data_IF_088803132856
#
_entry.id   IF_088803132856
#
_cell.length_a   1.000
_cell.length_b   1.000
_cell.length_c   1.000
_cell.angle_alpha   90.00
_cell.angle_beta   90.00
_cell.angle_gamma   90.00
#
_symmetry.space_group_name_H-M   'P 1'
#
loop_
_entity.id
_entity.type
_entity.pdbx_description
1 polymer ?
#
# COMPACT_ATOMS: atom_id res chain seq x y z
N UNK A 1 -12.13 4.51 21.51
CA UNK A 1 -11.48 5.88 20.85
C UNK A 1 -13.01 5.96 20.17
N UNK A 2 -13.49 8.07 20.05
CA UNK A 2 -14.00 8.47 19.27
C UNK A 2 -13.43 9.14 17.86
N UNK A 3 -13.82 8.56 16.54
CA UNK A 3 -12.79 9.03 15.16
C UNK A 3 -13.08 10.30 15.18
N UNK A 4 -14.10 10.61 15.94
CA UNK A 4 -14.54 12.32 16.31
C UNK A 4 -13.49 12.91 16.37
N UNK A 5 -12.35 12.90 17.57
CA UNK A 5 -11.36 13.41 18.44
C UNK A 5 -10.02 13.67 16.90
N UNK A 6 -9.95 12.07 16.28
CA UNK A 6 -8.68 12.15 15.54
C UNK A 6 -9.06 12.97 14.52
N UNK A 7 -10.52 12.91 13.95
CA UNK A 7 -10.56 14.03 12.59
C UNK A 7 -10.72 15.16 12.97
N UNK A 8 -10.82 15.35 13.92
CA UNK A 8 -10.52 17.18 14.67
C UNK A 8 -9.15 17.40 14.57
N UNK A 9 -8.48 16.54 15.24
CA UNK A 9 -6.85 16.91 15.02
C UNK A 9 -6.31 16.66 13.33
N UNK A 10 -6.76 15.72 12.43
CA UNK A 10 -6.10 15.83 11.41
C UNK A 10 -6.81 16.96 10.52
N UNK A 11 -8.10 17.44 11.11
CA UNK A 11 -8.40 19.00 9.93
C UNK A 11 -7.61 19.87 10.74
N UNK A 12 -6.88 20.40 11.64
CA UNK A 12 -6.38 21.26 12.39
C UNK A 12 -4.60 21.23 11.81
N UNK A 13 -4.48 20.08 11.38
CA UNK A 13 -3.09 20.43 10.42
C UNK A 13 -2.98 20.46 9.24
N UNK A 14 -4.49 20.09 8.62
CA UNK A 14 -4.79 19.96 7.01
C UNK A 14 -5.58 21.96 6.60
N UNK A 15 -5.38 22.57 5.72
CA UNK A 15 -5.31 23.53 4.99
C UNK A 15 -7.24 23.37 4.87
N UNK A 16 -7.99 24.35 5.52
CA UNK A 16 -9.55 23.91 4.81
C UNK A 16 -9.46 23.71 3.20
N UNK A 17 -8.88 24.43 2.38
CA UNK A 17 -9.08 24.16 1.07
C UNK A 17 -8.61 22.64 0.10
N UNK A 18 -8.08 21.80 1.68
CA UNK A 18 -7.47 20.86 1.17
C UNK A 18 -8.90 19.82 1.66
N UNK A 19 -9.23 20.05 2.30
CA UNK A 19 -10.42 19.30 3.49
C UNK A 19 -10.95 17.74 2.78
N UNK A 20 -11.86 18.45 1.67
CA UNK A 20 -12.60 17.76 0.61
C UNK A 20 -11.63 16.59 0.28
N UNK A 21 -10.31 16.83 -0.61
CA UNK A 21 -9.23 15.77 -1.27
C UNK A 21 -8.42 15.59 -0.29
N UNK A 22 -8.02 15.77 1.28
CA UNK A 22 -7.48 14.57 2.44
C UNK A 22 -8.54 13.75 3.13
N UNK A 23 -9.94 13.75 2.63
CA UNK A 23 -10.86 12.37 2.93
C UNK A 23 -10.57 10.81 3.12
N UNK A 24 -10.08 10.83 1.97
CA UNK A 24 -9.15 9.45 1.46
C UNK A 24 -8.14 9.20 2.47
N UNK A 25 -6.74 10.23 2.96
CA UNK A 25 -5.82 10.32 3.76
C UNK A 25 -6.17 9.61 5.10
N UNK A 26 -7.67 10.64 5.58
CA UNK A 26 -8.08 10.21 7.17
C UNK A 26 -8.36 9.09 7.07
N UNK A 27 -8.93 8.70 6.33
CA UNK A 27 -9.46 6.86 5.87
C UNK A 27 -8.55 6.28 6.15
N UNK A 28 -7.44 6.66 5.06
CA UNK A 28 -6.18 5.34 5.50
C UNK A 28 -5.57 5.22 6.48
N UNK A 29 -5.57 6.26 7.37
CA UNK A 29 -4.72 6.24 8.48
C UNK A 29 -5.42 5.63 9.47
N UNK A 30 -6.74 5.84 9.43
CA UNK A 30 -7.86 4.87 10.40
C UNK A 30 -7.72 3.18 10.14
N UNK A 31 -7.33 2.76 8.47
CA UNK A 31 -7.00 1.42 8.48
C UNK A 31 -6.05 1.28 8.22
N UNK A 32 -4.95 1.88 8.28
CA UNK A 32 -3.88 1.48 8.77
C UNK A 32 -3.71 1.41 10.02
N UNK A 33 -4.22 2.33 11.24
CA UNK A 33 -4.38 2.13 12.89
C UNK A 33 -5.24 0.73 12.77
N UNK A 34 -5.80 0.18 12.13
CA UNK A 34 -7.32 -0.63 12.40
C UNK A 34 -6.61 -1.96 12.06
N UNK A 35 -4.96 -1.76 11.79
CA UNK A 35 -3.97 -3.00 11.19
C UNK A 35 -5.08 -3.92 10.23
N UNK A 36 -5.82 -3.37 8.94
CA UNK A 36 -6.73 -3.37 7.84
C UNK A 36 -5.45 -3.62 6.86
N UNK A 37 -4.47 -2.85 6.61
CA UNK A 37 -3.10 -2.69 5.59
C UNK A 37 -2.09 -2.47 6.43
N UNK A 38 -0.89 -2.99 5.21
CA UNK A 38 0.50 -2.33 5.95
C UNK A 38 1.00 -1.12 5.88
N UNK A 39 0.49 -0.38 4.57
CA UNK A 39 1.20 0.71 4.32
C UNK A 39 0.24 1.61 3.47
N UNK A 40 0.59 2.75 3.18
CA UNK A 40 -0.27 3.59 2.12
C UNK A 40 1.14 4.36 1.56
N UNK A 41 1.05 4.12 0.41
CA UNK A 41 1.09 5.71 -0.09
C UNK A 41 0.77 6.66 -0.66
N UNK A 42 1.15 8.00 -0.53
CA UNK A 42 0.80 9.14 -0.55
C UNK A 42 1.40 10.23 -1.01
N UNK A 43 0.15 10.84 -2.15
CA UNK A 43 1.06 11.63 -3.12
C UNK A 43 1.02 13.12 -2.24
N UNK A 44 2.32 13.70 -2.08
CA UNK A 44 2.43 14.80 -1.06
C UNK A 44 2.09 16.06 -2.01
N UNK A 45 1.19 15.94 -2.88
CA UNK A 45 0.97 17.04 -3.83
C UNK A 45 0.27 18.19 -2.85
N UNK A 46 -0.32 18.50 -1.49
CA UNK A 46 -0.51 19.64 -0.87
C UNK A 46 0.21 19.68 0.05
N UNK A 47 1.53 18.97 0.68
CA UNK A 47 1.94 18.48 1.69
C UNK A 47 3.41 18.53 1.52
N UNK A 48 4.31 19.63 2.25
CA UNK A 48 5.75 19.28 2.60
C UNK A 48 5.68 17.55 3.60
N UNK A 49 6.55 17.41 3.24
CA UNK A 49 7.22 16.00 4.36
C UNK A 49 7.04 16.43 5.67
N UNK A 50 7.86 17.98 5.90
CA UNK A 50 7.52 18.14 7.35
C UNK A 50 6.17 18.17 8.05
N UNK A 51 5.29 18.64 7.14
CA UNK A 51 3.48 18.91 7.70
C UNK A 51 3.30 17.34 7.71
N UNK A 52 3.59 17.17 7.02
CA UNK A 52 3.61 15.07 6.85
C UNK A 52 3.62 14.59 8.69
N UNK A 53 4.89 14.61 9.05
CA UNK A 53 5.58 14.76 9.97
C UNK A 53 4.70 15.05 11.10
N UNK A 54 4.51 16.59 11.14
CA UNK A 54 3.63 17.21 12.09
C UNK A 54 2.02 16.90 12.45
N UNK A 55 1.35 16.24 11.32
CA UNK A 55 0.18 15.70 11.56
C UNK A 55 0.23 14.01 12.47
N UNK A 56 1.42 13.22 11.38
CA UNK A 56 1.35 11.90 12.05
C UNK A 56 1.86 11.56 13.29
N UNK A 57 2.79 12.92 14.13
CA UNK A 57 3.24 12.99 15.38
C UNK A 57 1.97 13.42 16.40
N UNK A 58 1.32 14.42 15.56
CA UNK A 58 -0.29 15.11 16.49
C UNK A 58 -1.49 13.57 16.67
N UNK A 59 -1.03 12.81 15.30
CA UNK A 59 -2.12 11.57 15.52
C UNK A 59 -1.64 10.14 16.21
N UNK A 60 -0.19 9.92 16.28
CA UNK A 60 0.42 9.32 17.02
C UNK A 60 0.19 8.77 18.91
N UNK A 61 -0.25 10.18 19.02
CA UNK A 61 -0.91 10.38 20.63
C UNK A 61 -2.02 9.80 20.80
N UNK A 62 -2.95 9.43 19.97
CA UNK A 62 -4.41 9.00 20.00
C UNK A 62 -4.55 7.53 19.19
N UNK A 63 -4.07 7.96 17.94
CA UNK A 63 -3.58 6.18 17.28
C UNK A 63 -2.40 5.87 17.92
N UNK A 64 -2.96 4.73 17.91
CA UNK A 64 -1.31 3.95 18.76
C UNK A 64 -0.94 2.98 17.97
N UNK A 65 -0.72 3.58 16.45
CA UNK A 65 -0.25 2.78 15.27
C UNK A 65 1.20 3.87 15.40
N UNK A 66 3.02 2.95 15.39
CA UNK A 66 3.87 3.68 14.95
C UNK A 66 3.61 3.87 13.75
N UNK A 67 3.78 4.74 13.30
CA UNK A 67 4.50 5.06 11.81
C UNK A 67 5.86 5.01 11.73
N UNK A 68 6.03 4.21 10.03
CA UNK A 68 7.42 4.64 9.84
C UNK A 68 7.04 5.37 8.11
N UNK A 69 7.82 6.10 8.21
CA UNK A 69 7.59 7.27 6.66
C UNK A 69 9.30 6.86 5.86
N UNK A 70 8.48 6.49 4.84
CA UNK A 70 9.39 5.91 3.51
C UNK A 70 9.47 7.07 2.30
N UNK A 71 10.15 8.40 2.12
CA UNK A 71 10.09 9.18 1.19
C UNK A 71 10.90 8.78 0.26
N UNK A 72 10.02 8.33 -1.21
CA UNK A 72 10.41 7.25 -2.09
C UNK A 72 10.75 8.73 -3.44
N UNK A 73 10.14 9.38 -3.44
CA UNK A 73 10.38 10.02 -4.47
C UNK A 73 10.08 11.80 -3.98
N UNK A 74 10.39 12.65 -4.59
CA UNK A 74 10.02 14.44 -4.50
C UNK A 74 8.76 14.36 -4.13
N UNK A 75 7.52 13.79 -4.50
CA UNK A 75 6.36 14.01 -4.62
C UNK A 75 5.66 12.67 -3.52
N UNK A 76 6.79 11.28 -3.43
CA UNK A 76 5.88 9.89 -2.86
C UNK A 76 6.17 9.68 -1.64
N UNK A 77 5.67 9.53 -0.54
CA UNK A 77 5.39 9.25 0.84
C UNK A 77 4.89 7.79 0.93
N UNK A 78 5.61 6.74 1.43
CA UNK A 78 5.04 5.72 1.89
C UNK A 78 4.96 5.58 3.53
N UNK A 79 3.84 5.48 3.95
CA UNK A 79 3.11 5.68 5.37
C UNK A 79 3.14 3.95 5.78
N UNK A 80 3.99 3.85 6.59
CA UNK A 80 3.51 2.19 7.05
C UNK A 80 3.31 2.26 8.56
N UNK A 81 2.62 1.20 9.05
CA UNK A 81 2.44 0.78 10.24
C UNK A 81 3.42 -0.37 10.82
N UNK A 82 4.45 0.28 11.90
CA UNK A 82 5.14 -1.24 12.41
C UNK A 82 4.79 -2.77 12.92
N UNK A 83 3.56 -2.66 13.25
CA UNK A 83 3.16 -3.64 13.99
C UNK A 83 2.72 -4.78 12.67
N UNK A 84 2.41 -4.19 11.17
CA UNK A 84 2.34 -5.27 9.82
C UNK A 84 3.77 -5.28 9.61
N UNK A 85 4.42 -4.78 10.27
CA UNK A 85 5.85 -5.30 8.73
C UNK A 85 6.36 -6.81 9.21
N UNK A 86 6.17 -6.69 10.68
CA UNK A 86 6.69 -8.42 10.55
C UNK A 86 5.36 -9.26 9.63
N UNK A 87 4.73 -9.17 9.19
CA UNK A 87 3.61 -9.49 8.52
C UNK A 87 4.42 -10.07 7.18
N UNK A 88 4.58 -8.64 6.45
CA UNK A 88 5.97 -8.40 5.42
C UNK A 88 6.89 -9.08 5.14
N UNK A 89 7.82 -9.39 6.70
CA UNK A 89 9.53 -10.34 6.19
C UNK A 89 8.66 -11.73 6.38
N UNK A 90 7.42 -12.51 6.77
CA UNK A 90 7.66 -14.01 7.25
C UNK A 90 7.29 -14.51 5.61
N UNK A 91 8.12 -15.09 5.21
CA UNK A 91 8.07 -16.32 4.28
C UNK A 91 6.85 -16.79 3.90
N UNK A 92 6.25 -17.05 4.58
CA UNK A 92 4.79 -17.28 4.46
C UNK A 92 3.68 -16.50 3.78
N UNK A 93 4.46 -15.50 3.99
CA UNK A 93 3.18 -14.34 3.16
C UNK A 93 2.82 -14.57 1.56
N UNK A 94 1.69 -15.04 1.10
CA UNK A 94 1.58 -15.74 -0.01
C UNK A 94 1.41 -13.79 -1.47
N UNK A 95 2.39 -14.31 -2.18
CA UNK A 95 2.46 -13.44 -2.79
C UNK A 95 2.85 -13.51 -4.33
N UNK A 96 1.89 -13.10 -5.12
CA UNK A 96 2.41 -13.73 -6.82
C UNK A 96 3.02 -12.90 -7.59
N UNK A 97 4.05 -12.64 -8.03
CA UNK A 97 5.34 -12.30 -9.28
C UNK A 97 4.67 -11.83 -10.50
N UNK A 98 4.31 -11.01 -11.06
CA UNK A 98 4.20 -11.26 -12.43
C UNK A 98 5.17 -10.54 -13.15
N UNK A 99 5.97 -10.89 -13.88
CA UNK A 99 7.33 -10.59 -14.94
C UNK A 99 6.59 -10.38 -16.25
N UNK A 100 6.52 -9.04 -16.36
CA UNK A 100 5.93 -8.04 -17.25
C UNK A 100 6.71 -8.45 -18.78
N UNK A 101 8.10 -8.66 -18.62
CA UNK A 101 8.77 -9.05 -19.57
C UNK A 101 8.30 -10.19 -20.42
N UNK A 102 8.14 -11.15 -19.70
CA UNK A 102 7.92 -12.92 -19.73
C UNK A 102 6.71 -13.16 -20.01
N UNK A 103 5.87 -12.28 -19.88
CA UNK A 103 4.19 -11.92 -19.33
C UNK A 103 3.77 -13.59 -18.82
N UNK A 104 4.40 -14.16 -17.64
CA UNK A 104 4.69 -15.22 -16.94
C UNK A 104 4.20 -14.69 -15.40
N UNK A 105 3.73 -16.00 -14.76
CA UNK A 105 3.55 -15.86 -13.20
C UNK A 105 4.85 -16.15 -12.32
N UNK A 106 5.27 -15.94 -11.73
CA UNK A 106 6.49 -16.65 -10.74
C UNK A 106 5.66 -16.59 -9.25
N UNK A 107 6.29 -18.21 -9.11
CA UNK A 107 5.79 -17.92 -6.88
C UNK A 107 6.88 -17.47 -5.88
N UNK A 108 8.59 -17.48 -7.04
CA UNK A 108 9.17 -17.13 -6.22
C UNK A 108 10.30 -16.34 -7.27
N UNK A 109 11.42 -15.12 -6.67
CA UNK A 109 11.93 -14.57 -7.38
C UNK A 109 12.62 -13.98 -6.59
N UNK A 110 14.37 -13.46 -6.50
CA UNK A 110 15.46 -13.30 -5.29
C UNK A 110 15.30 -11.94 -5.34
N UNK A 111 14.25 -11.22 -5.90
CA UNK A 111 13.94 -9.63 -5.68
C UNK A 111 12.89 -9.52 -4.22
N UNK A 112 12.47 -10.22 -4.05
CA UNK A 112 11.58 -10.31 -2.94
C UNK A 112 12.67 -10.50 -1.64
N UNK A 113 13.42 -11.59 -2.04
CA UNK A 113 14.09 -11.67 -0.91
C UNK A 113 14.79 -10.45 -0.28
N UNK A 114 15.41 -9.96 -1.33
CA UNK A 114 16.08 -8.40 -1.18
C UNK A 114 15.49 -7.75 -0.21
N UNK A 115 14.13 -7.38 -0.59
CA UNK A 115 12.61 -6.42 -0.27
C UNK A 115 12.91 -6.79 1.22
N UNK A 116 12.22 -7.79 1.45
CA UNK A 116 12.20 -8.42 2.70
C UNK A 116 13.10 -8.73 4.03
N UNK A 117 14.69 -8.78 3.55
CA UNK A 117 15.80 -8.88 4.31
C UNK A 117 15.91 -6.98 4.47
N UNK A 118 15.71 -6.34 3.57
CA UNK A 118 15.91 -5.00 4.11
C UNK A 118 14.41 -4.30 4.53
N UNK A 119 13.12 -5.27 4.42
CA UNK A 119 12.21 -4.68 5.84
C UNK A 119 12.39 -5.40 7.25
N UNK A 120 13.30 -6.25 6.97
CA UNK A 120 13.79 -7.26 8.16
C UNK A 120 14.97 -5.91 9.49
N UNK A 121 15.58 -5.50 8.18
CA UNK A 121 16.37 -4.89 8.75
C UNK A 121 15.79 -3.29 9.12
N UNK A 122 14.69 -2.75 7.99
CA UNK A 122 14.10 -1.48 8.98
C UNK A 122 13.62 -1.79 10.62
N UNK A 123 13.00 -3.36 10.36
CA UNK A 123 12.04 -3.93 11.60
C UNK A 123 12.94 -3.98 12.69
N UNK A 124 14.21 -4.55 12.54
CA UNK A 124 15.18 -4.50 13.79
C UNK A 124 15.37 -2.98 14.45
N UNK A 125 15.29 -2.21 13.91
CA UNK A 125 15.18 -0.37 14.13
C UNK A 125 13.94 0.01 14.72
N UNK A 126 13.33 -0.98 14.92
CA UNK A 126 11.44 -0.06 15.04
C UNK A 126 11.64 0.61 16.43
N UNK A 127 12.73 0.66 17.31
CA UNK A 127 12.51 1.15 18.51
C UNK A 127 12.80 3.04 18.36
N UNK A 128 13.34 3.00 17.09
CA UNK A 128 13.61 4.72 16.68
C UNK A 128 12.78 4.76 15.83
N UNK A 129 12.60 6.44 15.71
CA UNK A 129 11.24 7.05 15.09
C UNK A 129 12.35 6.99 13.76
N UNK A 130 11.82 5.99 12.97
CA UNK A 130 12.28 5.59 11.30
C UNK A 130 11.66 7.00 10.17
N UNK A 131 12.23 7.69 9.92
CA UNK A 131 12.47 8.35 8.46
C UNK A 131 13.36 8.38 7.84
N UNK A 132 13.00 7.64 6.64
CA UNK A 132 13.78 7.22 5.49
C UNK A 132 13.86 7.61 4.59
N UNK A 133 14.52 8.82 3.66
CA UNK A 133 14.80 9.90 2.51
C UNK A 133 15.70 9.28 1.99
N UNK A 134 15.02 8.33 0.33
CA UNK A 134 15.86 8.04 -0.69
C UNK A 134 16.79 8.87 -1.10
N UNK A 135 17.04 10.07 -0.74
CA UNK A 135 18.27 10.95 -1.16
C UNK A 135 19.33 11.04 -0.29
N UNK A 136 18.89 10.76 1.22
CA UNK A 136 19.83 10.81 2.20
C UNK A 136 20.25 9.34 2.88
N UNK A 137 19.48 9.01 3.09
CA UNK A 137 19.87 7.24 3.06
C UNK A 137 20.01 6.21 2.13
N UNK A 138 21.16 5.74 2.28
CA UNK A 138 22.05 4.93 1.55
C UNK A 138 21.40 3.66 1.40
N UNK A 139 21.16 3.13 2.02
CA UNK A 139 20.82 1.76 2.36
C UNK A 139 19.54 1.57 1.45
N UNK A 140 18.83 2.60 1.75
CA UNK A 140 16.92 2.90 1.19
C UNK A 140 17.62 2.84 -0.35
N UNK A 141 18.31 4.17 -0.77
CA UNK A 141 18.92 4.57 -2.41
C UNK A 141 19.19 3.43 -3.36
N UNK A 142 20.33 2.24 -2.45
CA UNK A 142 20.64 0.78 -2.90
C UNK A 142 19.77 -0.05 -2.75
N UNK A 143 18.55 -0.04 -1.90
CA UNK A 143 17.71 -1.03 -2.29
C UNK A 143 17.21 -0.48 -3.81
N UNK A 144 16.20 0.87 -3.47
CA UNK A 144 15.51 1.23 -4.65
C UNK A 144 16.58 1.22 -6.26
N UNK A 145 17.49 1.52 -6.54
CA UNK A 145 18.68 1.36 -7.36
C UNK A 145 18.64 0.12 -8.02
N UNK A 146 18.75 -0.59 -7.28
CA UNK A 146 19.04 -2.16 -7.30
C UNK A 146 17.59 -2.74 -7.56
N UNK A 147 16.81 -2.38 -7.84
CA UNK A 147 15.11 -2.89 -7.85
C UNK A 147 14.19 -2.18 -8.63
N UNK A 148 13.43 -3.00 -9.53
CA UNK A 148 12.09 -2.29 -9.81
C UNK A 148 11.30 -1.61 -8.71
N UNK A 149 11.12 -0.29 -9.08
CA UNK A 149 10.37 0.76 -8.16
C UNK A 149 8.51 -0.07 -7.41
N UNK A 150 8.34 -0.58 -9.06
CA UNK A 150 6.61 -0.78 -8.85
C UNK A 150 6.82 -2.54 -8.24
N UNK A 151 7.98 -3.24 -7.83
CA UNK A 151 7.73 -4.24 -6.90
C UNK A 151 7.86 -3.93 -5.73
N UNK A 152 8.49 -3.31 -5.70
CA UNK A 152 9.08 -2.98 -4.02
C UNK A 152 7.42 -1.76 -3.50
N UNK A 153 7.09 -1.26 -3.83
CA UNK A 153 5.33 -0.62 -3.80
C UNK A 153 4.55 -1.47 -3.51
N UNK A 154 4.30 -2.41 -4.61
CA UNK A 154 3.50 -3.51 -4.06
C UNK A 154 3.38 -4.42 -3.11
N UNK A 155 5.14 -4.54 -2.90
CA UNK A 155 5.14 -5.67 -1.99
C UNK A 155 4.87 -4.55 -0.44
N UNK A 156 5.63 -3.26 -0.54
CA UNK A 156 5.27 -2.69 0.94
C UNK A 156 4.04 -2.32 0.89
N UNK A 157 3.27 -2.09 0.36
CA UNK A 157 1.73 -1.91 0.31
C UNK A 157 0.73 -3.07 0.50
N UNK A 158 1.61 -4.80 0.66
CA UNK A 158 0.85 -5.77 1.14
C UNK A 158 -0.62 -6.26 0.26
N UNK A 159 0.34 -6.06 -1.42
CA UNK A 159 -0.30 -6.50 -2.48
C UNK A 159 -0.16 -8.07 -2.54
N UNK A 160 -1.41 -8.48 -3.39
CA UNK A 160 -1.55 -9.99 -3.21
C UNK A 160 -0.32 -10.66 -4.78
N UNK A 161 -0.54 -9.24 -5.78
CA UNK A 161 0.21 -9.67 -7.08
C UNK A 161 1.22 -8.33 -6.80
N UNK A 162 2.44 -8.52 -7.42
CA UNK A 162 3.39 -7.52 -7.97
C UNK A 162 4.03 -7.72 -9.04
N UNK A 163 4.33 -6.53 -9.92
CA UNK A 163 4.89 -6.47 -11.33
C UNK A 163 6.39 -6.62 -10.88
N UNK A 164 7.22 -7.15 -11.68
CA UNK A 164 8.59 -7.09 -12.49
C UNK A 164 8.99 -7.25 -13.49
N UNK A 165 9.91 -5.97 -13.77
CA UNK A 165 10.63 -6.06 -15.53
C UNK A 165 11.81 -5.64 -14.89
N UNK A 166 12.69 -5.99 -16.50
CA UNK A 166 14.44 -5.40 -16.14
C UNK A 166 14.46 -4.06 -17.32
N UNK A 167 13.05 -3.47 -17.43
CA UNK A 167 13.65 -2.40 -18.41
C UNK A 167 12.96 -2.46 -19.69
N UNK A 168 11.99 -2.70 -20.29
CA UNK A 168 11.84 -3.08 -21.72
C UNK A 168 10.92 -1.99 -22.54
N UNK A 169 10.87 -1.41 -23.45
CA UNK A 169 10.69 -0.48 -24.39
C UNK A 169 9.00 -0.64 -25.06
N UNK A 170 8.59 -1.93 -24.71
CA UNK A 170 7.53 -2.24 -25.54
C UNK A 170 6.82 -3.17 -25.34
N UNK A 171 5.92 -3.33 -24.08
CA UNK A 171 4.24 -3.73 -23.74
C UNK A 171 4.13 -3.47 -25.02
N UNK A 172 3.57 -4.64 -25.66
CA UNK A 172 2.15 -5.25 -26.04
C UNK A 172 1.12 -4.34 -25.49
N UNK A 173 0.30 -4.06 -26.21
CA UNK A 173 -0.79 -2.85 -25.44
C UNK A 173 -1.95 -4.77 -24.79
N UNK A 174 -1.42 -4.78 -23.65
CA UNK A 174 -2.49 -6.43 -22.85
C UNK A 174 -3.64 -5.40 -22.27
N UNK A 175 -4.52 -6.10 -22.36
CA UNK A 175 -5.91 -5.37 -21.17
C UNK A 175 -5.72 -5.35 -19.80
N UNK A 176 -5.91 -5.01 -19.38
CA UNK A 176 -5.92 -5.28 -17.76
C UNK A 176 -7.46 -5.38 -17.39
N UNK A 177 -7.51 -6.32 -16.13
CA UNK A 177 -8.23 -6.49 -15.27
C UNK A 177 -8.14 -5.92 -13.25
N UNK A 178 -8.65 -4.91 -13.49
CA UNK A 178 -8.54 -4.20 -12.34
C UNK A 178 -9.38 -4.63 -11.04
N UNK A 179 -8.57 -4.72 -10.22
CA UNK A 179 -9.12 -5.73 -9.32
C UNK A 179 -8.97 -4.45 -7.95
N UNK A 180 -10.54 -3.57 -7.41
CA UNK A 180 -10.49 -2.63 -6.40
C UNK A 180 -11.20 -3.55 -5.09
N UNK A 181 -10.67 -3.06 -3.85
CA UNK A 181 -11.32 -2.67 -3.06
C UNK A 181 -11.88 -1.62 -2.11
N UNK A 182 -12.97 -1.46 -1.56
CA UNK A 182 -14.05 -0.75 -1.14
C UNK A 182 -14.15 -0.91 0.49
N UNK A 183 -14.38 -0.24 1.43
CA UNK A 183 -14.56 -0.26 2.80
C UNK A 183 -15.03 0.46 3.31
N UNK A 184 -16.04 0.54 3.86
CA UNK A 184 -17.10 1.38 4.64
C UNK A 184 -16.55 1.54 6.40
N UNK A 185 -16.26 2.40 6.45
CA UNK A 185 -15.87 2.49 8.00
C UNK A 185 -17.33 3.69 8.90
N UNK A 186 -17.50 3.13 9.90
CA UNK A 186 -18.37 3.96 10.92
C UNK A 186 -17.96 5.25 10.97
N UNK A 187 -19.29 6.18 11.56
CA UNK A 187 -19.06 7.60 10.95
C UNK A 187 -18.70 8.23 9.89
N UNK A 188 -18.05 7.13 8.90
CA UNK A 188 -17.44 7.78 7.06
C UNK A 188 -19.25 7.73 6.56
N UNK A 189 -19.37 8.41 5.54
CA UNK A 189 -20.65 8.52 5.01
C UNK A 189 -20.30 7.37 3.37
N UNK A 190 -18.86 7.84 3.04
CA UNK A 190 -18.26 7.20 1.44
C UNK A 190 -17.53 5.89 1.51
N UNK A 191 -17.77 5.29 0.88
CA UNK A 191 -17.13 4.06 0.48
C UNK A 191 -15.66 4.11 0.27
N UNK A 192 -14.57 3.87 1.54
CA UNK A 192 -12.92 4.33 0.40
C UNK A 192 -12.48 3.24 0.06
N UNK A 193 -11.55 3.76 -0.95
CA UNK A 193 -10.89 3.03 -1.70
C UNK A 193 -9.66 2.12 -0.79
N UNK A 194 -9.55 1.05 -0.67
CA UNK A 194 -8.65 0.06 0.52
C UNK A 194 -7.37 -0.25 -0.32
N UNK A 195 -8.04 -0.83 -1.55
CA UNK A 195 -6.54 -1.58 -2.58
C UNK A 195 -6.95 -1.38 -3.77
N UNK A 196 -6.06 -0.86 -5.04
CA UNK A 196 -6.41 -0.95 -6.04
C UNK A 196 -5.24 -1.73 -6.59
N UNK A 197 -5.54 -2.22 -7.68
CA UNK A 197 -4.52 -3.29 -8.53
C UNK A 197 -4.52 -3.93 -9.43
N UNK A 198 -3.94 -3.93 -10.49
CA UNK A 198 -4.23 -3.66 -12.43
C UNK A 198 -3.56 -5.49 -12.62
N UNK A 199 -3.82 -6.53 -13.11
CA UNK A 199 -3.29 -7.43 -13.38
C UNK A 199 -3.40 -7.45 -15.12
N UNK A 200 -2.46 -7.89 -15.88
CA UNK A 200 -2.67 -7.66 -17.45
C UNK A 200 -3.42 -9.21 -17.70
N UNK A 201 -4.31 -9.41 -18.25
CA UNK A 201 -5.16 -10.49 -18.85
C UNK A 201 -4.00 -11.11 -20.68
N UNK A 202 -3.50 -11.51 -20.32
CA UNK A 202 -3.16 -12.24 -21.32
C UNK A 202 -2.94 -14.17 -21.06
N UNK A 203 -2.82 -14.55 -22.24
CA UNK A 203 -2.84 -15.95 -22.67
C UNK A 203 -1.96 -17.05 -21.85
N UNK A 204 -0.98 -16.34 -21.54
CA UNK A 204 0.04 -17.04 -20.79
C UNK A 204 -0.13 -16.76 -19.43
N UNK A 205 -0.84 -15.79 -19.07
CA UNK A 205 -0.85 -15.67 -17.44
C UNK A 205 -2.06 -16.41 -16.96
N UNK A 206 -2.26 -17.42 -16.16
CA UNK A 206 -2.93 -18.18 -15.62
C UNK A 206 -4.14 -17.27 -14.68
N UNK A 207 -4.84 -16.96 -14.95
CA UNK A 207 -5.94 -16.52 -14.74
C UNK A 207 -7.14 -17.05 -13.21
N UNK A 208 -6.97 -18.35 -12.83
CA UNK A 208 -7.48 -19.32 -12.20
C UNK A 208 -6.24 -19.07 -11.04
N UNK A 209 -5.24 -18.89 -11.69
CA UNK A 209 -4.34 -18.89 -9.87
C UNK A 209 -4.31 -16.94 -9.14
N UNK A 210 -4.36 -16.47 -10.42
CA UNK A 210 -4.36 -14.67 -9.64
C UNK A 210 -6.19 -14.72 -8.84
N UNK A 211 -7.12 -15.12 -9.71
CA UNK A 211 -8.06 -15.41 -8.64
C UNK A 211 -8.54 -16.06 -7.77
N UNK A 212 -7.45 -16.90 -7.40
CA UNK A 212 -7.70 -17.69 -6.08
C UNK A 212 -7.02 -17.07 -5.11
N UNK A 213 -5.78 -16.63 -5.51
CA UNK A 213 -4.40 -15.82 -4.91
C UNK A 213 -5.32 -14.35 -3.92
N UNK A 214 -6.06 -13.47 -5.00
CA UNK A 214 -6.75 -12.59 -4.96
C UNK A 214 -8.19 -12.93 -4.22
N UNK A 215 -8.73 -14.27 -4.21
CA UNK A 215 -10.01 -14.62 -3.28
C UNK A 215 -9.49 -14.93 -1.90
N UNK A 216 -8.49 -15.43 -1.40
CA UNK A 216 -7.71 -15.70 -0.79
C UNK A 216 -7.38 -14.20 0.05
N UNK A 217 -6.12 -13.59 -0.58
CA UNK A 217 -6.23 -12.73 0.29
C UNK A 217 -6.88 -11.93 0.67
N UNK A 218 -8.33 -11.72 -0.45
CA UNK A 218 -9.60 -10.69 0.50
C UNK A 218 -10.20 -11.70 1.20
N UNK A 219 -10.56 -12.97 1.49
CA UNK A 219 -11.01 -13.78 2.37
C UNK A 219 -10.32 -13.69 3.69
N UNK A 220 -8.74 -13.38 3.78
CA UNK A 220 -8.07 -12.73 5.12
C UNK A 220 -8.19 -11.29 5.17
N UNK A 221 -8.75 -10.69 4.59
CA UNK A 221 -8.71 -9.01 4.88
C UNK A 221 -10.01 -9.20 5.66
N UNK A 222 -11.18 -9.66 4.61
CA UNK A 222 -12.65 -10.06 5.53
C UNK A 222 -12.67 -10.27 6.76
N UNK A 223 -12.16 -11.20 7.35
CA UNK A 223 -11.89 -11.96 9.11
C UNK A 223 -11.25 -11.21 9.16
N UNK A 224 -9.99 -10.28 9.21
CA UNK A 224 -9.78 -9.04 10.47
C UNK A 224 -10.86 -7.64 10.14
N UNK A 225 -11.71 -7.28 9.05
CA UNK A 225 -12.38 -6.86 8.96
C UNK A 225 -13.70 -7.09 9.62
N UNK A 226 -14.32 -8.25 9.86
CA UNK A 226 -15.57 -9.01 10.65
C UNK A 226 -15.15 -8.55 11.75
N UNK A 227 -14.04 -8.88 12.65
CA UNK A 227 -13.52 -8.64 13.93
C UNK A 227 -13.45 -6.86 14.48
N UNK A 228 -13.49 -5.95 13.55
CA UNK A 228 -13.44 -4.63 14.21
C UNK A 228 -14.91 -4.18 13.86
N UNK A 229 -15.61 -4.05 14.74
CA UNK A 229 -16.16 -3.44 15.45
C UNK A 229 -16.92 -1.88 14.32
N UNK A 230 -15.69 -1.22 14.14
CA UNK A 230 -15.71 -0.37 13.32
C UNK A 230 -15.95 -0.39 11.91
N UNK A 231 -15.85 -1.69 11.39
CA UNK A 231 -15.90 -1.48 9.84
C UNK A 231 -17.86 -1.95 9.87
N UNK A 232 -18.25 -1.19 8.64
CA UNK A 232 -19.49 -1.54 8.42
C UNK A 232 -19.82 -2.66 7.34
N UNK A 233 -19.19 -2.59 6.10
CA UNK A 233 -19.23 -3.64 5.09
C UNK A 233 -18.11 -3.14 3.66
N UNK A 234 -17.96 -4.25 2.95
CA UNK A 234 -16.37 -4.08 1.92
C UNK A 234 -17.63 -4.36 0.94
N UNK A 235 -16.76 -3.73 0.00
CA UNK A 235 -17.03 -4.18 -1.69
C UNK A 235 -15.74 -4.43 -2.22
N UNK A 236 -15.79 -5.59 -2.78
CA UNK A 236 -14.38 -5.95 -4.45
C UNK A 236 -15.12 -5.53 -5.17
N UNK A 237 -14.62 -5.07 -6.34
CA UNK A 237 -15.10 -4.87 -7.61
C UNK A 237 -14.08 -5.22 -8.51
N UNK A 238 -14.54 -6.34 -9.60
CA UNK A 238 -13.29 -6.61 -10.50
C UNK A 238 -14.26 -5.90 -11.58
N UNK A 239 -13.31 -4.92 -12.10
CA UNK A 239 -13.44 -4.18 -13.89
C UNK A 239 -12.62 -5.30 -14.53
N UNK A 240 -13.35 -5.98 -15.69
CA UNK A 240 -12.55 -5.85 -17.20
C UNK A 240 -12.96 -4.97 -17.62
N UNK A 241 -11.67 -3.62 -18.13
CA UNK A 241 -11.76 -2.41 -18.76
C UNK A 241 -11.21 -3.39 -20.31
N UNK A 242 -11.66 -2.78 -21.21
CA UNK A 242 -11.38 -2.73 -22.29
C UNK A 242 -11.05 -1.13 -22.93
N UNK A 243 -10.96 -0.44 -21.51
CA UNK A 243 -10.21 1.33 -22.23
C UNK A 243 -9.05 1.52 -21.14
N UNK A 244 -7.63 0.95 -22.29
CA UNK A 244 -6.45 1.64 -22.06
C UNK A 244 -6.06 2.77 -21.56
N UNK A 245 -5.91 3.25 -20.42
CA UNK A 245 -5.38 4.74 -19.75
C UNK A 245 -4.61 4.37 -18.91
N UNK A 246 -2.96 3.95 -18.99
CA UNK A 246 -2.27 4.11 -17.75
C UNK A 246 -2.13 4.83 -16.76
N UNK A 247 -2.80 4.00 -15.42
CA UNK A 247 -2.36 4.81 -13.91
C UNK A 247 -0.84 3.88 -13.74
N UNK A 248 0.13 4.79 -14.14
CA UNK A 248 1.47 4.31 -13.51
C UNK A 248 0.98 4.98 -12.28
#
# INVERSE_FOLDING_TARGET
MKFDDVKLIFYQHIHRRYHRHCRELFAQLICLHLNIKPAYLFDLFSFSIQEMRNLLASLSSYLSFRSIILKYSLNDLVIMNSSQLTKLIDPSTSVLIIDLDTMLTTDHHPVLDKVRSHLSWINTRQHEQLDFDNETNEEWSNLIQSLNHTTVFGYVLGYPLIYFYLSTPEMNITTLRNFRLYVKINDHTDEILLYSFSCPIHTNINDKQIDSIVSNFFSSLSAIMNQNQKIKNYRLDTQIKEQSSWCL
#
